data_IF_322133533832
#
_entry.id   IF_322133533832
#
_cell.length_a   1.000
_cell.length_b   1.000
_cell.length_c   1.000
_cell.angle_alpha   90.00
_cell.angle_beta   90.00
_cell.angle_gamma   90.00
#
_symmetry.space_group_name_H-M   'P 1'
#
loop_
_entity.id
_entity.type
_entity.pdbx_description
1 polymer ?
#
# COMPACT_ATOMS: atom_id res chain seq x y z
N UNK A 1 -27.02 -12.95 20.75
CA UNK A 1 -25.73 -12.18 20.27
C UNK A 1 -26.40 -11.12 21.62
N UNK A 2 -25.25 -10.66 22.26
CA UNK A 2 -25.63 -9.77 23.62
C UNK A 2 -25.29 -8.13 22.77
N UNK A 3 -26.47 -7.65 23.72
CA UNK A 3 -26.24 -6.14 23.44
C UNK A 3 -25.42 -5.27 22.91
N UNK A 4 -24.08 -5.65 23.92
CA UNK A 4 -22.75 -5.19 23.87
C UNK A 4 -21.84 -5.62 22.46
N UNK A 5 -22.36 -6.66 22.17
CA UNK A 5 -21.41 -7.17 21.43
C UNK A 5 -21.98 -6.22 20.01
N UNK A 6 -23.02 -5.93 20.15
CA UNK A 6 -23.82 -5.54 18.57
C UNK A 6 -23.06 -3.75 18.93
N UNK A 7 -23.12 -3.34 20.00
CA UNK A 7 -22.27 -1.92 20.18
C UNK A 7 -21.13 -1.99 19.80
N UNK A 8 -20.37 -2.26 20.14
CA UNK A 8 -18.77 -2.86 19.98
C UNK A 8 -18.76 -3.08 18.35
N UNK A 9 -19.42 -3.67 17.54
CA UNK A 9 -19.22 -3.97 16.43
C UNK A 9 -20.08 -2.66 15.21
N UNK A 10 -21.22 -2.12 16.18
CA UNK A 10 -21.65 -0.60 15.23
C UNK A 10 -20.69 0.11 15.45
N UNK A 11 -20.01 0.29 16.71
CA UNK A 11 -18.72 1.36 16.87
C UNK A 11 -17.52 0.91 15.97
N UNK A 12 -16.83 0.01 15.90
CA UNK A 12 -16.30 -0.23 14.70
C UNK A 12 -16.02 -0.17 13.77
N UNK A 13 -17.36 -0.55 12.88
CA UNK A 13 -17.75 -0.58 11.67
C UNK A 13 -17.99 0.86 11.19
N UNK A 14 -18.89 1.80 12.16
CA UNK A 14 -18.77 3.39 11.78
C UNK A 14 -17.54 4.08 12.02
N UNK A 15 -16.36 3.63 12.80
CA UNK A 15 -14.87 3.79 12.35
C UNK A 15 -14.43 3.70 11.32
N UNK A 16 -13.94 2.46 11.13
CA UNK A 16 -14.00 2.32 9.85
C UNK A 16 -14.47 2.80 8.67
N UNK A 17 -15.39 2.80 8.38
CA UNK A 17 -16.34 3.38 7.17
C UNK A 17 -16.06 4.82 7.01
N UNK A 18 -16.00 5.94 8.42
CA UNK A 18 -15.83 7.44 8.41
C UNK A 18 -14.90 7.34 8.02
N UNK A 19 -13.06 6.98 8.12
CA UNK A 19 -12.06 6.87 7.86
C UNK A 19 -12.21 6.76 6.77
N UNK A 20 -12.54 5.43 6.12
CA UNK A 20 -12.89 5.19 4.67
C UNK A 20 -13.31 6.60 4.22
N UNK A 21 -14.36 7.14 4.36
CA UNK A 21 -14.86 7.65 3.64
C UNK A 21 -13.78 9.63 3.43
N UNK A 22 -13.44 9.84 4.53
CA UNK A 22 -12.29 10.71 4.36
C UNK A 22 -11.81 10.26 3.86
N UNK A 23 -10.48 9.05 3.87
CA UNK A 23 -9.73 8.67 3.04
C UNK A 23 -10.08 8.50 1.45
N UNK A 24 -11.14 8.64 1.27
CA UNK A 24 -11.79 9.02 -0.47
C UNK A 24 -11.86 9.95 -0.66
N UNK A 25 -12.31 11.04 -0.15
CA UNK A 25 -12.50 12.49 -0.13
C UNK A 25 -10.90 13.09 -0.55
N UNK A 26 -10.43 12.48 0.36
CA UNK A 26 -8.30 13.14 0.20
C UNK A 26 -7.72 12.74 -1.07
N UNK A 27 -8.35 11.36 -1.45
CA UNK A 27 -7.80 10.34 -2.69
C UNK A 27 -8.25 11.58 -3.77
N UNK A 28 -9.52 11.54 -3.40
CA UNK A 28 -10.45 12.46 -5.03
C UNK A 28 -9.79 13.86 -4.83
N UNK A 29 -9.19 14.73 -3.64
CA UNK A 29 -8.62 15.78 -3.83
C UNK A 29 -7.19 15.58 -4.79
N UNK A 30 -6.56 14.56 -4.15
CA UNK A 30 -5.14 14.50 -4.07
C UNK A 30 -5.16 14.54 -5.93
N UNK A 31 -6.15 13.21 -6.32
CA UNK A 31 -6.16 13.13 -7.56
C UNK A 31 -6.75 14.46 -8.47
N UNK A 32 -6.86 15.14 -8.56
CA UNK A 32 -7.85 16.28 -8.60
C UNK A 32 -6.97 17.47 -8.84
N UNK A 33 -6.39 17.62 -7.70
CA UNK A 33 -4.53 18.84 -7.71
C UNK A 33 -3.47 17.70 -8.78
N UNK A 34 -2.99 16.52 -8.82
CA UNK A 34 -2.35 15.96 -9.81
C UNK A 34 -2.79 16.35 -11.37
N UNK A 35 -4.00 16.41 -11.38
CA UNK A 35 -4.66 16.69 -12.59
C UNK A 35 -4.46 18.24 -13.55
N UNK A 36 -4.92 18.90 -12.14
CA UNK A 36 -4.93 20.32 -12.51
C UNK A 36 -3.28 20.33 -12.65
N UNK A 37 -2.66 20.76 -11.87
CA UNK A 37 -0.77 21.10 -11.83
C UNK A 37 -0.27 20.14 -12.69
N UNK A 38 -0.49 19.21 -13.43
CA UNK A 38 0.64 18.26 -13.70
C UNK A 38 0.04 17.99 -15.54
N UNK A 39 -1.50 18.15 -15.72
CA UNK A 39 -2.03 18.23 -17.23
C UNK A 39 -1.55 19.16 -18.00
N UNK A 40 -0.65 20.69 -17.97
CA UNK A 40 -0.10 21.20 -18.61
C UNK A 40 1.15 20.84 -19.02
N UNK A 41 1.55 19.72 -18.60
CA UNK A 41 3.21 19.79 -18.81
C UNK A 41 3.02 18.08 -19.97
N UNK A 42 3.39 18.59 -21.06
CA UNK A 42 3.53 17.54 -22.07
C UNK A 42 4.22 16.26 -21.49
N UNK A 43 2.84 15.25 -21.09
CA UNK A 43 2.76 13.83 -21.44
C UNK A 43 3.51 13.42 -20.27
N UNK A 44 3.74 14.28 -18.68
CA UNK A 44 4.30 14.22 -17.76
C UNK A 44 3.16 13.44 -17.14
N UNK A 45 1.53 13.79 -16.97
CA UNK A 45 0.81 13.21 -16.70
C UNK A 45 0.62 11.80 -16.50
N UNK A 46 0.85 10.86 -18.29
CA UNK A 46 0.96 9.99 -18.60
C UNK A 46 2.60 9.46 -18.07
N UNK A 47 3.75 10.18 -18.02
CA UNK A 47 4.51 9.20 -16.99
C UNK A 47 4.07 8.86 -15.79
N UNK A 48 3.45 10.24 -15.10
CA UNK A 48 3.14 9.46 -14.10
C UNK A 48 2.59 8.49 -13.70
N UNK A 49 1.79 8.16 -14.13
CA UNK A 49 0.21 7.09 -14.19
C UNK A 49 0.59 5.68 -14.73
N UNK A 50 1.48 5.69 -15.60
CA UNK A 50 2.57 4.28 -16.05
C UNK A 50 3.43 4.47 -14.89
N UNK A 51 4.49 5.24 -14.23
CA UNK A 51 5.12 5.13 -13.11
C UNK A 51 4.43 3.72 -12.09
N UNK A 52 3.18 4.86 -11.78
CA UNK A 52 2.65 4.51 -9.91
C UNK A 52 2.13 3.01 -10.57
N UNK A 53 1.77 2.54 -12.09
CA UNK A 53 1.02 1.33 -12.10
C UNK A 53 1.74 -0.18 -10.82
N UNK A 54 2.73 0.14 -11.38
CA UNK A 54 3.85 -1.24 -10.65
C UNK A 54 4.07 -0.84 -9.17
N UNK A 55 4.06 0.47 -8.79
CA UNK A 55 3.77 0.50 -6.92
C UNK A 55 2.28 0.25 -6.38
N UNK A 56 1.23 0.52 -7.01
CA UNK A 56 0.15 0.24 -6.96
C UNK A 56 -0.51 -0.87 -6.95
N UNK A 57 0.11 -1.90 -8.10
CA UNK A 57 0.05 -3.38 -7.72
C UNK A 57 0.54 -3.82 -6.97
N UNK A 58 1.89 -3.74 -6.41
CA UNK A 58 2.23 -4.32 -5.22
C UNK A 58 1.45 -3.65 -4.03
N UNK A 59 1.16 -2.42 -3.37
CA UNK A 59 0.29 -1.94 -3.04
C UNK A 59 -1.39 -3.34 -2.85
N UNK A 60 -1.87 -3.14 -3.91
CA UNK A 60 -2.89 -4.29 -3.94
C UNK A 60 -2.67 -5.51 -3.46
N UNK A 61 -1.92 -6.22 -3.79
CA UNK A 61 -0.95 -7.73 -3.06
C UNK A 61 -1.27 -7.59 -1.67
N UNK A 62 0.08 -6.48 -1.02
CA UNK A 62 0.18 -6.54 -0.12
C UNK A 62 -0.93 -6.06 0.75
N UNK A 63 -1.46 -4.63 0.52
CA UNK A 63 -2.25 -4.46 1.54
C UNK A 63 -3.82 -4.38 1.54
N UNK A 64 -4.65 -4.74 0.30
CA UNK A 64 -5.81 -4.73 0.24
C UNK A 64 -6.08 -6.45 0.04
N UNK A 65 -4.97 -7.51 -0.09
CA UNK A 65 -5.81 -8.89 -0.94
C UNK A 65 -5.02 -9.93 -0.27
N UNK A 66 -4.09 -10.45 -0.83
CA UNK A 66 -3.68 -11.88 -0.49
C UNK A 66 -2.97 -11.87 0.89
N UNK A 67 -2.16 -10.78 1.08
CA UNK A 67 -1.33 -11.02 2.26
C UNK A 67 -2.06 -10.88 3.83
N UNK A 68 -3.17 -9.75 3.51
CA UNK A 68 -3.59 -9.40 4.99
C UNK A 68 -4.66 -10.89 5.03
N UNK A 69 -5.23 -11.68 4.14
CA UNK A 69 -6.28 -12.19 4.59
C UNK A 69 -5.54 -13.83 4.32
N UNK A 70 -4.68 -14.11 4.39
CA UNK A 70 -3.77 -15.20 4.61
C UNK A 70 -3.49 -15.38 6.39
N UNK A 71 -2.33 -13.65 6.33
CA UNK A 71 -2.10 -13.39 7.97
C UNK A 71 -2.69 -12.88 8.85
N UNK A 72 -4.19 -13.08 8.64
CA UNK A 72 -4.99 -12.69 9.78
C UNK A 72 -5.11 -14.22 10.30
N UNK A 73 -6.15 -14.50 9.45
CA UNK A 73 -6.34 -16.05 10.54
C UNK A 73 -5.31 -16.82 11.03
N UNK A 74 -4.15 -17.27 10.41
CA UNK A 74 -3.05 -17.63 10.76
C UNK A 74 -2.49 -16.70 12.16
N UNK A 75 -1.87 -15.85 11.90
CA UNK A 75 -1.99 -14.60 13.50
C UNK A 75 -3.08 -15.37 14.60
N UNK A 76 -4.44 -15.52 13.97
CA UNK A 76 -5.34 -14.98 14.73
C UNK A 76 -5.26 -16.56 16.28
N UNK A 77 -4.60 -17.80 14.86
CA UNK A 77 -4.95 -19.00 15.25
C UNK A 77 -3.73 -19.02 16.54
N UNK A 78 -2.44 -18.58 15.70
CA UNK A 78 -1.04 -18.50 17.02
C UNK A 78 -2.11 -18.06 18.35
N UNK A 79 -2.53 -16.78 18.64
CA UNK A 79 -2.91 -15.87 19.51
C UNK A 79 -4.05 -16.71 20.21
N UNK A 80 -4.78 -17.50 19.70
CA UNK A 80 -5.23 -18.08 20.43
C UNK A 80 -5.02 -19.67 21.16
N UNK A 81 -4.05 -20.00 20.53
CA UNK A 81 -3.18 -21.55 20.37
C UNK A 81 -2.06 -21.89 21.40
N UNK A 82 -1.41 -20.81 21.49
CA UNK A 82 0.33 -20.39 21.46
C UNK A 82 0.32 -19.49 22.68
N UNK A 83 1.41 -19.85 23.47
CA UNK A 83 2.07 -18.68 24.36
C UNK A 83 2.47 -17.31 23.86
N UNK A 84 2.45 -16.58 24.69
CA UNK A 84 2.46 -15.20 24.18
C UNK A 84 3.31 -14.73 23.58
N UNK A 85 4.94 -15.61 24.09
CA UNK A 85 6.35 -15.76 23.89
C UNK A 85 6.32 -16.18 22.15
N UNK A 86 5.25 -17.27 21.79
CA UNK A 86 5.55 -17.83 20.17
C UNK A 86 4.94 -16.78 19.70
N UNK A 87 3.23 -15.74 20.20
CA UNK A 87 3.09 -15.16 19.27
C UNK A 87 3.98 -14.29 18.84
N UNK A 88 4.66 -13.75 19.72
CA UNK A 88 5.85 -12.02 19.87
C UNK A 88 6.77 -12.85 18.74
N UNK A 89 7.36 -13.67 18.91
CA UNK A 89 8.29 -14.25 17.53
C UNK A 89 7.55 -14.87 16.45
N UNK A 90 6.40 -15.28 15.88
CA UNK A 90 6.15 -15.08 14.60
C UNK A 90 5.60 -13.98 14.30
N UNK A 91 5.17 -12.82 15.06
CA UNK A 91 5.15 -11.88 14.80
C UNK A 91 6.64 -10.99 14.17
N UNK A 92 7.72 -11.24 15.02
CA UNK A 92 8.59 -10.64 14.84
C UNK A 92 9.52 -11.45 13.56
N UNK A 93 9.47 -12.36 13.20
CA UNK A 93 9.94 -12.92 12.23
C UNK A 93 9.13 -12.87 10.69
N UNK A 94 7.68 -12.95 10.89
CA UNK A 94 7.21 -12.18 9.80
C UNK A 94 7.53 -10.74 9.45
N UNK A 95 7.37 -9.94 10.11
CA UNK A 95 7.97 -8.78 9.91
C UNK A 95 9.44 -8.42 9.18
N UNK A 96 10.49 -9.33 9.98
CA UNK A 96 11.27 -9.45 9.80
C UNK A 96 11.89 -9.74 8.20
N UNK A 97 11.06 -11.22 7.66
CA UNK A 97 11.48 -11.67 6.68
C UNK A 97 10.72 -11.13 5.24
N UNK A 98 9.59 -10.49 5.80
CA UNK A 98 8.79 -9.18 4.56
C UNK A 98 9.88 -8.23 4.59
N UNK A 99 10.34 -7.36 5.33
CA UNK A 99 11.13 -6.48 5.26
C UNK A 99 12.07 -6.70 4.63
N UNK A 100 12.83 -7.70 4.55
CA UNK A 100 13.97 -9.00 4.05
C UNK A 100 13.72 -8.56 2.40
N UNK A 101 12.61 -9.16 2.37
CA UNK A 101 12.07 -9.26 0.96
C UNK A 101 12.02 -8.34 -0.03
N UNK A 102 11.11 -7.08 0.60
CA UNK A 102 10.42 -5.67 0.81
C UNK A 102 11.91 -5.15 -0.12
N UNK A 103 13.11 -5.15 0.99
CA UNK A 103 14.46 -4.53 0.62
C UNK A 103 14.53 -4.58 -0.76
N UNK A 104 15.01 -6.43 -0.67
CA UNK A 104 14.96 -6.63 -1.79
C UNK A 104 14.64 -6.42 -3.60
N UNK A 105 13.40 -6.61 -3.42
CA UNK A 105 12.25 -6.08 -4.62
C UNK A 105 12.49 -4.56 -4.32
N UNK A 106 12.55 -3.81 -3.34
CA UNK A 106 12.87 -2.41 -4.06
C UNK A 106 14.21 -2.31 -4.63
N UNK A 107 14.96 -2.25 -3.80
CA UNK A 107 16.73 -2.65 -4.31
C UNK A 107 16.61 -3.24 -6.16
N UNK A 108 16.45 -3.90 -6.18
CA UNK A 108 16.32 -4.53 -7.96
C UNK A 108 14.89 -3.88 -8.32
N UNK A 109 14.10 -3.06 -7.93
CA UNK A 109 13.05 -2.73 -8.47
C UNK A 109 13.51 -1.24 -8.95
N UNK A 110 14.47 -0.51 -8.40
CA UNK A 110 14.95 1.09 -8.56
C UNK A 110 15.65 0.60 -9.80
N UNK A 111 17.01 -0.51 -9.70
CA UNK A 111 17.61 -0.89 -10.75
C UNK A 111 17.61 -0.92 -12.01
N UNK A 112 16.36 -1.78 -12.17
CA UNK A 112 15.33 -1.99 -13.20
C UNK A 112 14.57 -1.32 -13.93
N UNK A 113 14.39 -0.19 -13.24
CA UNK A 113 13.29 0.79 -13.19
C UNK A 113 12.90 1.21 -15.00
N UNK A 114 13.94 1.37 -15.47
CA UNK A 114 13.73 1.47 -16.97
C UNK A 114 13.46 0.36 -18.49
N UNK A 115 14.18 -0.37 -17.34
CA UNK A 115 13.46 -1.89 -18.29
C UNK A 115 12.05 -1.90 -18.14
N UNK A 116 11.90 -1.85 -16.87
CA UNK A 116 10.43 -2.16 -16.48
C UNK A 116 9.06 -0.88 -17.46
N UNK A 117 9.40 0.17 -17.53
CA UNK A 117 8.77 1.26 -17.98
C UNK A 117 8.93 1.09 -19.88
N UNK A 118 10.00 0.23 -20.15
CA UNK A 118 10.18 -0.14 -22.01
C UNK A 118 9.36 -1.10 -22.33
N UNK A 119 9.38 -1.75 -20.67
CA UNK A 119 8.43 -3.45 -21.22
C UNK A 119 6.96 -3.34 -20.90
N UNK A 120 6.66 -1.88 -20.21
CA UNK A 120 4.98 -1.40 -19.84
C UNK A 120 4.90 -0.24 -21.16
N UNK A 121 5.53 1.19 -21.69
CA UNK A 121 5.08 1.47 -22.51
C UNK A 121 6.12 1.71 -23.47
N UNK A 122 6.68 1.03 -24.26
CA UNK A 122 7.24 1.04 -25.31
C UNK A 122 7.84 2.26 -26.22
N UNK A 123 6.08 2.91 -26.39
CA UNK A 123 5.92 4.25 -27.12
C UNK A 123 6.03 5.61 -26.35
N UNK A 124 6.80 5.34 -25.33
CA UNK A 124 7.65 6.39 -24.27
C UNK A 124 9.10 6.47 -24.61
N UNK A 125 9.67 5.71 -25.26
CA UNK A 125 11.37 5.54 -25.43
C UNK A 125 11.29 6.68 -26.74
N UNK A 126 10.34 6.41 -27.86
CA UNK A 126 10.36 7.54 -29.18
C UNK A 126 9.20 9.03 -29.06
N UNK A 127 9.30 9.48 -27.68
CA UNK A 127 8.43 10.54 -27.05
C UNK A 127 9.30 11.80 -27.73
N UNK A 128 8.39 12.98 -28.21
CA UNK A 128 9.48 13.89 -28.14
C UNK A 128 9.36 14.94 -26.89
N UNK A 129 8.59 14.18 -25.69
CA UNK A 129 8.81 14.94 -24.62
C UNK A 129 9.51 13.95 -23.29
N UNK A 130 10.29 13.06 -23.88
CA UNK A 130 11.26 12.16 -22.71
C UNK A 130 10.10 11.86 -22.31
N UNK A 131 9.36 10.97 -22.05
CA UNK A 131 8.10 10.20 -21.13
C UNK A 131 8.92 9.33 -20.35
N UNK A 132 9.86 8.47 -21.52
CA UNK A 132 10.37 7.13 -20.73
C UNK A 132 11.21 7.13 -20.22
N UNK A 133 12.10 8.22 -19.94
CA UNK A 133 13.13 8.63 -18.27
C UNK A 133 12.69 9.44 -17.51
N UNK A 134 11.58 10.10 -17.87
CA UNK A 134 11.03 11.12 -17.17
C UNK A 134 10.05 9.71 -15.69
N UNK A 135 9.17 8.76 -16.86
CA UNK A 135 8.86 8.18 -15.89
C UNK A 135 9.47 6.64 -15.41
N UNK A 136 10.68 6.35 -15.94
CA UNK A 136 11.33 5.85 -15.09
C UNK A 136 12.39 6.07 -13.78
N UNK A 137 12.47 7.61 -14.12
CA UNK A 137 12.88 8.26 -12.94
C UNK A 137 11.92 8.67 -11.61
N UNK A 138 10.60 8.62 -12.09
CA UNK A 138 9.28 8.62 -11.14
C UNK A 138 9.45 7.21 -10.34
N UNK A 139 9.34 6.08 -11.64
CA UNK A 139 9.42 4.67 -10.66
C UNK A 139 10.70 4.26 -10.00
N UNK A 140 11.62 5.12 -9.81
CA UNK A 140 12.71 4.55 -9.55
C UNK A 140 12.57 5.39 -7.99
N UNK A 141 11.57 6.78 -7.67
CA UNK A 141 11.67 7.17 -6.24
C UNK A 141 10.21 6.31 -5.91
N UNK A 142 9.60 5.67 -6.65
CA UNK A 142 8.52 5.22 -5.86
C UNK A 142 8.68 3.64 -5.19
N UNK A 143 9.48 3.03 -5.86
CA UNK A 143 9.88 1.90 -4.84
C UNK A 143 10.20 2.11 -3.60
N UNK A 144 11.11 2.72 -3.16
CA UNK A 144 11.37 2.93 -1.75
C UNK A 144 9.57 3.39 -0.91
N UNK A 145 8.94 4.06 -1.53
CA UNK A 145 7.55 4.03 -1.20
C UNK A 145 6.81 2.86 -1.05
N UNK A 146 6.55 2.26 -2.01
CA UNK A 146 5.93 0.67 -2.04
C UNK A 146 6.65 -0.33 -0.98
N UNK A 147 7.76 0.02 -0.61
CA UNK A 147 8.50 -1.11 0.66
C UNK A 147 7.65 -0.43 1.77
N UNK A 148 7.33 0.90 2.33
CA UNK A 148 6.99 1.20 3.22
C UNK A 148 5.10 1.25 4.00
N UNK A 149 4.36 0.98 2.22
CA UNK A 149 3.46 1.26 2.20
C UNK A 149 2.67 -0.66 2.43
N UNK A 150 3.61 -1.07 1.72
CA UNK A 150 3.58 -2.68 1.99
C UNK A 150 3.83 -3.13 3.18
N UNK A 151 4.56 -3.02 4.16
CA UNK A 151 5.07 -2.70 5.18
C UNK A 151 4.25 -2.27 6.18
N UNK A 152 3.76 -1.20 5.99
CA UNK A 152 2.18 -0.77 6.93
C UNK A 152 1.37 -1.41 6.97
N UNK A 153 0.69 -2.04 5.30
CA UNK A 153 -0.20 -3.25 5.43
C UNK A 153 -0.29 -4.46 6.11
N UNK A 154 0.83 -4.77 6.49
CA UNK A 154 1.30 -6.14 7.70
C UNK A 154 0.65 -5.41 8.65
N UNK A 155 1.69 -4.72 9.34
CA UNK A 155 1.49 -4.00 10.36
C UNK A 155 -0.24 -3.80 10.71
N UNK A 156 -1.05 -2.91 9.63
CA UNK A 156 -2.23 -2.67 9.62
C UNK A 156 -3.13 -4.24 10.21
N UNK A 157 -2.57 -5.57 9.35
CA UNK A 157 -3.44 -6.67 9.47
C UNK A 157 -3.27 -7.52 10.98
N UNK A 158 -1.73 -7.00 11.95
CA UNK A 158 -1.59 -7.38 12.61
C UNK A 158 -2.59 -6.41 13.71
N UNK A 159 -2.70 -5.12 13.72
CA UNK A 159 -3.68 -4.54 14.28
C UNK A 159 -4.83 -4.61 14.25
N UNK A 160 -5.99 -5.09 13.23
CA UNK A 160 -6.62 -5.61 12.91
C UNK A 160 -7.17 -6.84 13.99
N UNK A 161 -5.82 -7.74 13.57
CA UNK A 161 -6.16 -9.44 14.62
C UNK A 161 -6.14 -8.90 16.30
N UNK A 162 -5.47 -7.68 16.83
CA UNK A 162 -6.16 -7.42 18.19
C UNK A 162 -7.02 -6.39 18.09
N UNK A 163 -8.02 -6.22 17.25
CA UNK A 163 -9.43 -5.29 17.24
C UNK A 163 -8.82 -4.21 17.08
N UNK A 164 -8.12 -3.62 17.07
CA UNK A 164 -7.49 -2.46 16.94
C UNK A 164 -7.72 -1.57 15.46
N UNK A 165 -9.33 -1.39 14.66
CA UNK A 165 -9.27 -0.70 13.81
C UNK A 165 -8.85 0.28 12.84
N UNK A 166 -9.20 1.43 14.02
CA UNK A 166 -8.93 2.92 14.07
C UNK A 166 -7.72 3.28 13.07
N UNK A 167 -6.02 2.65 13.49
CA UNK A 167 -4.87 3.10 13.25
C UNK A 167 -5.13 2.47 11.39
N UNK A 168 -5.11 1.40 11.29
CA UNK A 168 -5.34 0.63 9.85
C UNK A 168 -6.19 1.45 8.97
N UNK A 169 -7.37 2.04 9.18
CA UNK A 169 -8.16 2.81 8.81
C UNK A 169 -8.07 3.81 8.29
N UNK A 170 -7.35 4.53 9.08
CA UNK A 170 -6.82 5.97 8.91
C UNK A 170 -5.61 5.90 8.36
N UNK A 171 -4.59 5.15 7.81
CA UNK A 171 -3.65 5.27 7.28
C UNK A 171 -3.77 5.73 5.67
N UNK A 172 -5.06 4.67 4.95
CA UNK A 172 -4.74 5.23 3.38
C UNK A 172 -5.37 7.04 3.59
N UNK A 173 -6.26 7.79 4.46
CA UNK A 173 -5.87 9.12 4.51
C UNK A 173 -5.06 10.10 4.78
N UNK A 174 -4.28 9.57 5.80
CA UNK A 174 -2.56 10.27 5.68
C UNK A 174 -1.55 10.15 4.36
N UNK A 175 -1.81 8.52 3.55
CA UNK A 175 -1.18 8.30 2.53
C UNK A 175 -1.96 9.15 1.09
N UNK A 176 -2.99 10.05 1.17
CA UNK A 176 -3.54 10.81 0.52
C UNK A 176 -3.77 12.55 0.83
N UNK A 177 -3.00 12.90 1.80
CA UNK A 177 -2.24 14.44 2.08
C UNK A 177 -1.20 14.69 1.67
#
# INVERSE_FOLDING_TARGET
MSSFIKRKFLKNTLTVSSFTMISRVFGYIRDAAIFIFISNSSGALDAFFVAFRIPNFFRRIFGEGALSTAYIPVLSDFKNNKEKEDVQEFINESISTLTFILIIISVIGVLIAPILIYLIAPGFINSEYNQGELAGSLLRNNFPYMFFICLTAVLASILNTYDSFAIPALTPALLNI
#
